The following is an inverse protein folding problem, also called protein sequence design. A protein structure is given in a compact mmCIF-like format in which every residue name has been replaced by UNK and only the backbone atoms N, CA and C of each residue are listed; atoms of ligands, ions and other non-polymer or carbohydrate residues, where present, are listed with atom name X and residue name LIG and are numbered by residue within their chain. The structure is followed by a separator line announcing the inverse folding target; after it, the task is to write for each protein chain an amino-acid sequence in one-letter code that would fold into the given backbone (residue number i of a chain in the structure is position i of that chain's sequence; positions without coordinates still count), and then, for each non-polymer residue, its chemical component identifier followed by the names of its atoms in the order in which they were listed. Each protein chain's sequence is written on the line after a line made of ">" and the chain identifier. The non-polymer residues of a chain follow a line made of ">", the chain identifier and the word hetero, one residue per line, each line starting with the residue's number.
data_IF_620704771857
#
_entry.id   IF_620704771857
#
_cell.length_a   1.000
_cell.length_b   1.000
_cell.length_c   1.000
_cell.angle_alpha   90.00
_cell.angle_beta   90.00
_cell.angle_gamma   90.00
#
_symmetry.space_group_name_H-M   'P 1'
#
loop_
_entity.id
_entity.type
_entity.pdbx_description
1 polymer ?
#
# COMPACT_ATOMS: atom_id res chain seq x y z
N UNK A 1 -0.25 -6.81 2.93
CA UNK A 1 -0.46 -7.14 3.92
C UNK A 1 0.67 -6.56 4.92
N UNK A 2 -0.42 -5.81 5.91
CA UNK A 2 -0.53 -5.07 6.55
C UNK A 2 -0.24 -6.19 8.03
N UNK A 3 1.00 -5.84 8.59
CA UNK A 3 1.47 -7.07 9.48
C UNK A 3 1.31 -6.59 10.69
N UNK A 4 0.13 -5.68 11.66
CA UNK A 4 -0.17 -5.84 12.58
C UNK A 4 -1.69 -6.61 13.47
N UNK A 5 -1.63 -7.61 14.19
CA UNK A 5 -2.56 -8.23 14.30
C UNK A 5 -3.87 -8.23 14.11
N UNK A 6 -4.21 -9.16 12.83
CA UNK A 6 -5.87 -9.14 12.27
C UNK A 6 -5.85 -8.61 10.98
N UNK A 7 -6.09 -9.92 10.05
CA UNK A 7 -6.05 -9.51 8.79
C UNK A 7 -7.45 -8.66 8.11
N UNK A 8 -7.41 -7.21 7.65
CA UNK A 8 -8.13 -6.65 7.56
C UNK A 8 -8.05 -6.46 5.58
N UNK A 9 -9.46 -7.19 5.37
CA UNK A 9 -9.91 -6.76 3.75
C UNK A 9 -10.19 -5.77 3.36
N UNK A 10 -9.91 -5.11 3.12
CA UNK A 10 -10.21 -3.26 2.60
C UNK A 10 -9.84 -2.44 1.20
N UNK A 11 -9.77 -1.89 0.99
CA UNK A 11 -9.29 -1.43 -0.34
C UNK A 11 -8.57 -0.11 0.00
N UNK A 12 -7.45 -0.23 0.37
CA UNK A 12 -6.37 1.04 0.16
C UNK A 12 -6.97 2.28 0.43
N UNK A 13 -7.16 3.11 -0.73
CA UNK A 13 -7.47 3.90 -1.39
C UNK A 13 -8.93 4.49 -0.64
N UNK A 14 -9.65 3.33 0.42
CA UNK A 14 -10.94 3.63 0.44
C UNK A 14 -10.55 4.15 2.41
N UNK A 15 -9.24 4.12 2.48
CA UNK A 15 -9.10 4.18 4.17
C UNK A 15 -9.47 3.04 4.97
N UNK A 16 -8.30 2.36 5.94
CA UNK A 16 -8.19 1.55 6.30
C UNK A 16 -8.27 1.76 7.96
N UNK A 17 -9.01 0.59 8.84
CA UNK A 17 -9.06 1.49 10.37
C UNK A 17 -7.78 1.17 10.82
N UNK A 18 -7.10 1.88 10.55
CA UNK A 18 -5.24 1.62 11.20
C UNK A 18 -5.41 2.81 11.70
N UNK A 19 -4.64 3.41 12.91
CA UNK A 19 -4.67 5.01 12.81
C UNK A 19 -3.05 5.48 12.62
N UNK A 20 -3.40 6.92 12.26
CA UNK A 20 -2.22 7.56 11.98
C UNK A 20 -0.78 6.75 12.54
N UNK A 21 0.23 6.76 11.96
CA UNK A 21 1.39 6.28 12.63
C UNK A 21 1.52 5.66 13.35
N UNK A 22 1.00 4.28 13.28
CA UNK A 22 0.79 2.98 13.89
C UNK A 22 1.45 1.73 12.75
N UNK A 23 1.86 1.77 11.80
CA UNK A 23 2.83 0.70 11.53
C UNK A 23 4.22 1.14 11.24
N UNK A 24 5.06 0.21 12.21
CA UNK A 24 6.53 0.35 11.40
C UNK A 24 7.16 -0.36 10.18
N UNK A 25 6.08 -0.75 9.75
CA UNK A 25 6.50 -1.70 8.42
C UNK A 25 5.42 -1.96 7.84
N UNK A 26 5.41 -1.86 5.85
CA UNK A 26 4.14 -2.26 5.58
C UNK A 26 4.94 -2.94 4.32
N UNK A 27 4.14 -4.21 4.55
CA UNK A 27 4.81 -5.28 3.00
C UNK A 27 3.32 -5.39 2.28
N UNK A 28 3.65 -4.91 0.77
CA UNK A 28 2.32 -5.45 -0.42
C UNK A 28 3.41 -6.27 -0.78
N UNK A 29 2.66 -6.96 -1.36
CA UNK A 29 3.19 -8.48 -2.22
C UNK A 29 2.21 -8.35 -3.41
N UNK A 30 2.49 -7.80 -4.51
CA UNK A 30 1.59 -8.06 -6.11
C UNK A 30 0.41 -7.53 -5.87
N UNK A 31 0.14 -6.55 -5.22
CA UNK A 31 -1.24 -5.53 -5.20
C UNK A 31 -1.52 -4.41 -5.23
N UNK A 32 -0.36 -3.71 -5.19
CA UNK A 32 -0.27 -2.40 -5.78
C UNK A 32 -1.02 -2.27 -7.10
N UNK A 33 -0.72 -3.02 -8.14
CA UNK A 33 -1.03 -2.86 -9.44
C UNK A 33 -2.81 -3.11 -9.53
N UNK A 34 -3.38 -3.65 -8.49
CA UNK A 34 -4.99 -3.66 -8.49
C UNK A 34 -5.53 -2.85 -7.93
N UNK A 35 -5.29 -1.93 -7.40
CA UNK A 35 -5.19 -0.58 -6.94
C UNK A 35 -6.31 0.06 -7.95
N UNK A 36 -7.49 0.73 -7.66
CA UNK A 36 -8.37 1.77 -8.94
C UNK A 36 -7.70 3.30 -8.43
N UNK A 37 -6.52 3.43 -7.98
CA UNK A 37 -6.08 4.84 -7.58
C UNK A 37 -4.77 4.59 -6.42
N UNK A 38 -3.89 4.18 -6.99
CA UNK A 38 -2.49 4.28 -6.58
C UNK A 38 -2.21 5.83 -5.70
N UNK A 39 -2.47 6.30 -6.30
CA UNK A 39 -1.82 7.38 -5.78
C UNK A 39 -2.62 7.73 -3.91
N UNK A 40 -4.24 7.32 -3.96
CA UNK A 40 -5.09 7.61 -2.53
C UNK A 40 -4.11 6.11 -2.08
N UNK A 41 -3.99 5.60 -2.81
CA UNK A 41 -3.18 3.73 -1.78
C UNK A 41 -1.90 4.43 -1.48
N UNK A 42 -1.25 4.94 -2.05
CA UNK A 42 0.19 5.27 -1.58
C UNK A 42 0.15 6.20 0.21
N UNK A 43 -0.78 7.45 -0.47
CA UNK A 43 -0.93 8.34 0.68
C UNK A 43 -1.63 7.62 2.05
N UNK A 44 -2.49 6.41 1.83
CA UNK A 44 -2.66 5.65 2.89
C UNK A 44 -1.89 5.46 3.29
N UNK A 45 -1.16 4.60 3.05
CA UNK A 45 0.19 3.82 3.55
C UNK A 45 1.21 4.45 4.60
N UNK A 46 1.14 6.08 3.97
CA UNK A 46 2.43 7.21 4.22
C UNK A 46 1.40 7.32 5.42
N UNK A 47 0.29 7.21 5.52
CA UNK A 47 -0.68 8.34 6.55
C UNK A 47 -0.10 6.76 8.13
N UNK A 48 -0.27 5.77 7.87
CA UNK A 48 -0.05 4.72 8.70
C UNK A 48 1.11 3.81 9.27
N UNK A 49 2.60 4.65 8.06
CA UNK A 49 3.39 4.65 8.60
C UNK A 49 4.45 5.72 9.45
N UNK A 50 4.84 5.34 10.85
CA UNK A 50 5.41 6.06 11.72
C UNK A 50 6.77 6.81 11.07
N UNK A 51 7.40 8.03 10.75
CA UNK A 51 8.34 8.48 10.93
C UNK A 51 9.41 8.36 9.85
N UNK A 52 9.67 6.78 10.37
CA UNK A 52 10.81 5.91 10.49
C UNK A 52 10.43 4.95 9.91
N UNK A 53 9.34 4.40 9.71
CA UNK A 53 8.41 3.12 9.28
C UNK A 53 8.78 3.17 7.60
N UNK A 54 9.18 2.03 7.36
CA UNK A 54 9.57 1.51 5.84
C UNK A 54 8.33 0.79 5.02
N UNK A 55 8.02 0.81 3.75
CA UNK A 55 7.63 -0.12 3.20
C UNK A 55 8.62 -0.64 1.99
N UNK A 56 8.09 -1.76 2.21
CA UNK A 56 8.75 -3.03 1.03
C UNK A 56 7.41 -3.81 0.17
N UNK A 57 8.02 -3.17 -0.86
CA UNK A 57 7.21 -3.36 -2.45
C UNK A 57 7.69 -4.74 -3.06
N UNK A 58 6.73 -5.80 -3.46
CA UNK A 58 7.24 -6.50 -4.40
C UNK A 58 5.98 -6.35 -5.30
N UNK A 59 6.23 -6.17 -6.58
CA UNK A 59 5.27 -5.52 -7.70
C UNK A 59 5.21 -5.72 -8.90
N UNK A 60 4.83 -5.65 -9.67
CA UNK A 60 5.12 -5.76 -11.31
C UNK A 60 5.38 -4.53 -11.95
N UNK A 61 6.13 -4.17 -12.31
CA UNK A 61 7.16 -3.29 -13.18
C UNK A 61 7.01 -2.91 -14.38
N UNK A 62 7.35 -1.95 -15.34
CA UNK A 62 7.71 -1.81 -16.32
C UNK A 62 8.74 -0.74 -16.46
N UNK A 63 9.82 -0.98 -17.79
CA UNK A 63 10.77 -0.15 -17.79
C UNK A 63 10.35 0.82 -18.93
N UNK A 64 9.29 1.25 -19.71
CA UNK A 64 8.57 2.01 -20.57
C UNK A 64 7.18 1.70 -20.11
N UNK A 65 6.19 2.80 -20.75
CA UNK A 65 5.01 2.29 -20.83
C UNK A 65 4.47 1.44 -21.42
N UNK A 66 3.69 0.89 -21.29
CA UNK A 66 3.02 -0.38 -21.76
C UNK A 66 1.68 0.41 -22.61
N UNK A 67 1.90 0.42 -23.93
CA UNK A 67 0.53 1.06 -24.91
C UNK A 67 -0.73 -0.29 -24.60
N UNK A 68 -1.50 0.53 -24.50
CA UNK A 68 -3.34 -0.24 -25.15
C UNK A 68 -2.95 -0.52 -26.14
N UNK A 69 -2.27 -1.56 -26.74
CA UNK A 69 -2.57 -1.72 -28.46
C UNK A 69 -3.88 -3.02 -28.00
#
# INVERSE_FOLDING_TARGET
>A
MIYNRGIQKRRLERGIPIEDSAAEVVISDCVINLTLDKVAAFKEIYRILRSNGIMVISDLVTSKEVGLE
#
